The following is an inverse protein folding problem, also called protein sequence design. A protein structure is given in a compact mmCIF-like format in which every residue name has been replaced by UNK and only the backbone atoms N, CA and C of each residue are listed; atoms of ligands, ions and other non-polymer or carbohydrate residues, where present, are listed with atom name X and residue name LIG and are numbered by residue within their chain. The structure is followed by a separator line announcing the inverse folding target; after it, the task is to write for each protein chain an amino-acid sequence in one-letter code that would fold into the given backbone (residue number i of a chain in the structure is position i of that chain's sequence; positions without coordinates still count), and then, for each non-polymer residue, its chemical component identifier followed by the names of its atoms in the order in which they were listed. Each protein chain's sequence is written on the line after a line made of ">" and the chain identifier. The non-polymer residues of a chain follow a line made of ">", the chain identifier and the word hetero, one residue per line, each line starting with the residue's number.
data_IF_524595920979
#
_entry.id   IF_524595920979
#
_cell.length_a   1.000
_cell.length_b   1.000
_cell.length_c   1.000
_cell.angle_alpha   90.00
_cell.angle_beta   90.00
_cell.angle_gamma   90.00
#
_symmetry.space_group_name_H-M   'P 1'
#
loop_
_entity.id
_entity.type
_entity.pdbx_description
1 polymer ?
#
# COMPACT_ATOMS: atom_id res chain seq x y z
N UNK A 1 -24.26 10.22 -0.42
CA UNK A 1 -23.29 11.19 0.11
C UNK A 1 -22.71 11.64 -1.24
N UNK A 2 -22.70 12.73 -1.18
CA UNK A 2 -20.96 13.17 -2.15
C UNK A 2 -20.02 12.68 -2.16
N UNK A 3 -19.03 13.44 -3.46
CA UNK A 3 -17.69 13.14 -2.78
C UNK A 3 -17.38 14.12 -2.11
N UNK A 4 -17.27 15.49 -2.48
CA UNK A 4 -17.15 16.81 -1.17
C UNK A 4 -17.92 16.29 -0.02
N UNK A 5 -18.63 15.52 0.33
CA UNK A 5 -19.05 15.19 1.45
C UNK A 5 -17.83 14.19 2.40
N UNK A 6 -17.56 13.55 1.64
CA UNK A 6 -16.78 12.62 2.04
C UNK A 6 -15.07 12.96 1.72
N UNK A 7 -14.50 13.87 1.18
CA UNK A 7 -13.99 14.74 1.68
C UNK A 7 -13.86 15.73 2.25
N UNK A 8 -15.13 16.14 2.92
CA UNK A 8 -14.96 16.99 4.58
C UNK A 8 -14.81 16.28 5.08
N UNK A 9 -15.53 15.01 5.50
CA UNK A 9 -15.57 13.99 6.61
C UNK A 9 -13.94 13.73 7.01
N UNK A 10 -13.38 13.49 6.29
CA UNK A 10 -11.71 13.28 6.25
C UNK A 10 -10.94 14.32 6.29
N UNK A 11 -11.03 15.49 5.85
CA UNK A 11 -10.61 16.49 6.43
C UNK A 11 -10.53 16.95 7.67
N UNK A 12 -11.98 17.03 8.56
CA UNK A 12 -12.24 16.99 9.83
C UNK A 12 -11.14 16.23 10.55
N UNK A 13 -10.24 14.60 10.12
CA UNK A 13 -9.59 14.42 10.94
C UNK A 13 -8.50 14.27 10.71
N UNK A 14 -8.11 15.42 9.62
CA UNK A 14 -6.74 15.66 9.22
C UNK A 14 -6.16 14.85 8.18
N UNK A 15 -6.88 13.76 7.49
CA UNK A 15 -6.49 12.77 6.59
C UNK A 15 -6.90 13.03 5.32
N UNK A 16 -5.66 12.99 4.68
CA UNK A 16 -6.36 13.31 3.16
C UNK A 16 -6.84 12.14 2.46
N UNK A 17 -8.19 12.01 1.97
CA UNK A 17 -8.41 10.53 0.88
C UNK A 17 -7.60 10.32 0.69
N UNK A 18 -6.80 10.20 -0.55
CA UNK A 18 -6.39 9.44 -1.37
C UNK A 18 -4.79 8.97 -0.69
N UNK A 19 -4.82 10.04 0.55
CA UNK A 19 -3.25 9.02 1.28
C UNK A 19 -4.03 7.94 2.11
N UNK A 20 -5.03 8.27 2.56
CA UNK A 20 -6.29 7.05 3.47
C UNK A 20 -5.63 6.19 2.46
N UNK A 21 -6.30 6.09 1.52
CA UNK A 21 -6.57 5.08 0.12
C UNK A 21 -5.42 4.33 0.20
N UNK A 22 -4.25 4.70 -0.01
CA UNK A 22 -2.60 4.31 -0.50
C UNK A 22 -2.50 3.63 0.54
N UNK A 23 -2.49 4.37 1.39
CA UNK A 23 -2.26 3.42 3.06
C UNK A 23 -2.98 2.59 3.23
N UNK A 24 -4.31 2.49 2.89
CA UNK A 24 -5.20 1.13 2.99
C UNK A 24 -4.54 -0.08 2.11
N UNK A 25 -4.32 0.52 0.52
CA UNK A 25 -3.88 -0.87 0.25
C UNK A 25 -2.51 -0.77 0.22
N UNK A 26 -1.28 -0.28 0.72
CA UNK A 26 -0.25 -0.73 0.90
C UNK A 26 -0.45 -1.34 2.37
N UNK A 27 -1.32 -1.82 2.88
CA UNK A 27 -1.90 -2.46 4.23
C UNK A 27 -2.02 -4.12 3.59
N UNK A 28 -2.94 -3.82 2.28
CA UNK A 28 -2.87 -5.10 2.34
C UNK A 28 -2.13 -5.68 1.11
N UNK A 29 -0.84 -4.59 0.31
CA UNK A 29 0.17 -5.21 0.00
C UNK A 29 1.01 -6.26 0.82
N UNK A 30 1.19 -5.54 2.10
CA UNK A 30 2.22 -5.91 3.18
C UNK A 30 1.23 -7.38 3.62
N UNK A 31 0.11 -7.82 3.84
CA UNK A 31 -0.24 -8.86 4.33
C UNK A 31 -0.52 -9.83 2.98
N UNK A 32 -0.24 -9.67 1.66
CA UNK A 32 -0.32 -10.19 0.69
C UNK A 32 1.31 -10.74 0.54
N UNK A 33 2.21 -10.19 0.78
CA UNK A 33 3.68 -10.39 0.80
C UNK A 33 4.22 -11.07 1.60
N UNK A 34 3.41 -11.48 2.86
CA UNK A 34 3.89 -12.19 4.36
C UNK A 34 3.31 -13.84 3.43
N UNK A 35 1.77 -14.01 2.72
CA UNK A 35 1.11 -15.08 2.19
C UNK A 35 1.86 -15.34 0.72
N UNK A 36 2.45 -14.62 0.54
CA UNK A 36 3.13 -14.58 -1.11
C UNK A 36 3.95 -15.90 -1.17
N UNK A 37 3.93 -16.87 -2.64
CA UNK A 37 4.90 -17.94 -2.89
C UNK A 37 6.24 -17.45 -3.30
N UNK A 38 7.16 -17.97 -2.92
CA UNK A 38 8.92 -17.44 -3.31
C UNK A 38 8.96 -16.93 -4.27
N UNK A 39 8.33 -18.02 -5.08
CA UNK A 39 8.68 -17.49 -6.97
C UNK A 39 7.48 -16.19 -7.22
N UNK A 40 6.90 -15.91 -6.27
CA UNK A 40 5.71 -14.56 -6.75
C UNK A 40 6.39 -13.03 -6.68
N UNK A 41 5.96 -12.72 -8.00
CA UNK A 41 6.34 -11.02 -8.22
C UNK A 41 5.94 -9.98 -7.39
N UNK A 42 6.70 -9.34 -6.68
CA UNK A 42 6.25 -8.55 -5.68
C UNK A 42 5.56 -7.19 -6.64
N UNK A 43 5.95 -7.39 -7.11
CA UNK A 43 5.59 -5.80 -8.31
C UNK A 43 4.24 -6.31 -9.07
N UNK A 44 3.96 -7.60 -9.16
CA UNK A 44 2.37 -8.24 -9.20
C UNK A 44 1.39 -7.56 -8.02
N UNK A 45 1.87 -7.84 -6.84
CA UNK A 45 1.27 -7.83 -5.61
C UNK A 45 0.93 -6.23 -5.40
N UNK A 46 1.92 -5.39 -6.16
CA UNK A 46 1.76 -3.85 -6.22
C UNK A 46 0.54 -3.31 -7.20
N UNK A 47 0.88 -3.93 -8.65
CA UNK A 47 -0.38 -3.63 -9.68
C UNK A 47 -1.57 -4.53 -9.06
N UNK A 48 -2.03 -5.79 -8.46
CA UNK A 48 -3.23 -6.03 -8.12
C UNK A 48 -3.66 -4.77 -6.98
N UNK A 49 -2.90 -3.92 -6.02
CA UNK A 49 -3.71 -3.70 -5.28
C UNK A 49 -3.59 -2.12 -5.90
N UNK A 50 -3.37 -1.69 -7.12
CA UNK A 50 -3.80 -0.89 -8.14
C UNK A 50 -2.33 0.54 -8.10
N UNK A 51 -1.26 0.05 -7.71
CA UNK A 51 0.25 0.71 -7.90
C UNK A 51 0.33 0.63 -9.77
N UNK A 52 0.33 1.50 -10.01
CA UNK A 52 1.43 1.48 -11.71
C UNK A 52 2.40 1.61 -12.02
N UNK A 53 3.22 1.65 -11.13
CA UNK A 53 4.81 1.70 -10.40
C UNK A 53 5.51 0.43 -10.16
N UNK A 54 6.42 0.21 -10.29
CA UNK A 54 7.12 -0.85 -9.32
C UNK A 54 8.33 0.56 -8.34
N UNK A 55 8.28 1.57 -8.98
CA UNK A 55 9.50 1.88 -8.00
C UNK A 55 8.86 2.43 -7.29
N UNK A 56 7.88 3.44 -7.20
CA UNK A 56 6.75 3.94 -6.68
C UNK A 56 6.11 3.05 -5.73
N UNK A 57 5.62 2.25 -6.04
CA UNK A 57 5.35 1.18 -4.74
C UNK A 57 5.91 0.84 -3.43
N UNK A 58 7.19 0.52 -4.23
CA UNK A 58 8.55 0.13 -3.35
C UNK A 58 8.71 1.35 -2.56
N UNK A 59 9.11 2.49 -2.73
CA UNK A 59 9.50 3.87 -2.34
C UNK A 59 8.30 4.47 -1.26
N UNK A 60 6.67 4.31 -1.80
CA UNK A 60 6.16 4.10 -0.78
C UNK A 60 5.77 3.13 0.12
N UNK A 61 5.92 2.47 0.18
CA UNK A 61 6.18 1.04 0.76
C UNK A 61 6.78 1.49 2.08
N UNK A 62 8.14 1.53 1.32
CA UNK A 62 9.53 1.88 2.68
C UNK A 62 9.22 2.81 3.15
N UNK A 63 8.24 3.97 2.55
CA UNK A 63 8.34 5.39 3.42
C UNK A 63 7.29 4.38 4.62
N UNK A 64 6.62 3.73 4.45
CA UNK A 64 5.41 3.42 5.52
C UNK A 64 5.63 2.40 6.30
N UNK A 65 6.37 1.45 6.02
CA UNK A 65 6.66 -0.01 6.72
C UNK A 65 8.55 0.52 7.45
N UNK A 66 8.99 1.47 7.18
CA UNK A 66 10.29 1.08 7.29
C UNK A 66 11.46 0.58 6.70
N UNK A 67 10.86 -0.21 5.46
CA UNK A 67 11.39 -1.44 5.22
C UNK A 67 10.93 -1.24 3.29
N UNK A 68 11.67 -2.26 2.69
CA UNK A 68 11.20 -2.66 0.77
C UNK A 68 10.51 -3.80 1.06
N UNK A 69 9.25 -4.38 0.07
CA UNK A 69 8.75 -5.48 -0.10
C UNK A 69 9.36 -6.66 0.11
N UNK A 70 10.82 -6.27 -0.16
CA UNK A 70 11.36 -7.83 -0.32
C UNK A 70 12.29 -7.71 0.94
N UNK A 71 12.12 -6.46 1.64
CA UNK A 71 12.53 -7.25 3.32
C UNK A 71 11.35 -7.80 4.13
N UNK A 72 10.28 -6.77 3.90
CA UNK A 72 8.95 -7.71 4.55
C UNK A 72 8.94 -8.99 4.41
N UNK A 73 9.18 -9.49 2.62
CA UNK A 73 8.89 -10.62 2.39
C UNK A 73 10.26 -11.47 3.31
N UNK A 74 11.17 -11.58 3.51
CA UNK A 74 12.64 -11.79 4.28
C UNK A 74 12.48 -11.61 5.65
N UNK A 75 11.38 -10.76 6.04
CA UNK A 75 11.60 -10.88 7.72
C UNK A 75 10.27 -11.55 8.21
N UNK A 76 9.45 -12.04 7.70
CA UNK A 76 7.97 -12.40 7.96
C UNK A 76 7.73 -13.63 7.45
N UNK A 77 9.01 -14.70 6.78
CA UNK A 77 9.05 -16.22 6.53
C UNK A 77 9.35 -16.81 8.10
#
# INVERSE_FOLDING_TARGET
>A
MSVRSLYRMFADKGLVVAQYIRNRRLDFCADAIRHAADDEKLAGIGFHWGFSDQSHFSTVFKQRFGMTPGENRRKFR
#
